data_IF_726302032384
#
_entry.id   IF_726302032384
#
_cell.length_a   1.000
_cell.length_b   1.000
_cell.length_c   1.000
_cell.angle_alpha   90.00
_cell.angle_beta   90.00
_cell.angle_gamma   90.00
#
_symmetry.space_group_name_H-M   'P 1'
#
loop_
_entity.id
_entity.type
_entity.pdbx_description
1 polymer ?
#
# COMPACT_ATOMS: atom_id res chain seq x y z
N UNK A 1 26.74 11.24 -12.07
CA UNK A 1 25.79 10.22 -11.67
C UNK A 1 24.60 9.60 -12.71
N UNK A 2 24.24 10.29 -13.96
CA UNK A 2 23.37 9.56 -14.99
C UNK A 2 24.35 8.18 -15.56
N UNK A 3 25.54 8.56 -15.95
CA UNK A 3 26.22 7.92 -16.81
C UNK A 3 26.57 6.30 -15.75
N UNK A 4 26.74 6.58 -14.83
CA UNK A 4 26.84 5.87 -13.67
C UNK A 4 25.32 4.62 -13.46
N UNK A 5 24.41 5.50 -13.61
CA UNK A 5 22.82 4.90 -13.07
C UNK A 5 22.47 4.49 -14.94
N UNK A 6 23.36 4.65 -15.80
CA UNK A 6 22.52 4.57 -17.42
C UNK A 6 23.71 2.59 -17.37
N UNK A 7 24.67 2.54 -17.23
CA UNK A 7 25.52 1.47 -16.89
C UNK A 7 24.92 0.44 -16.07
N UNK A 8 24.52 0.98 -15.12
CA UNK A 8 23.38 -0.10 -14.17
C UNK A 8 22.09 -0.46 -14.66
N UNK A 9 21.26 0.17 -15.42
CA UNK A 9 20.55 0.01 -16.15
C UNK A 9 20.77 -0.77 -17.20
N UNK A 10 21.61 -0.51 -18.13
CA UNK A 10 21.43 -1.65 -19.06
C UNK A 10 22.60 -2.88 -19.21
N UNK A 11 22.74 -2.86 -17.87
CA UNK A 11 22.60 -4.35 -17.01
C UNK A 11 21.64 -4.98 -16.35
N UNK A 12 20.66 -4.53 -16.69
CA UNK A 12 19.59 -4.99 -15.97
C UNK A 12 18.43 -5.02 -15.08
N UNK A 13 19.51 -4.04 -14.65
CA UNK A 13 19.20 -3.69 -12.63
C UNK A 13 17.87 -2.89 -12.79
N UNK A 14 16.98 -2.32 -11.75
CA UNK A 14 16.17 -1.37 -11.68
C UNK A 14 16.42 0.36 -11.33
N UNK A 15 16.74 0.79 -11.16
CA UNK A 15 16.95 2.29 -10.67
C UNK A 15 17.10 2.26 -9.06
N UNK A 16 15.93 1.61 -8.52
CA UNK A 16 15.66 2.00 -6.99
C UNK A 16 16.80 0.77 -6.34
N UNK A 17 17.46 0.03 -6.88
CA UNK A 17 18.64 -0.87 -6.49
C UNK A 17 20.13 -0.42 -6.68
N UNK A 18 20.03 1.50 -7.46
CA UNK A 18 21.23 1.99 -7.90
C UNK A 18 21.45 2.47 -5.92
N UNK A 19 22.80 2.34 -5.41
CA UNK A 19 23.46 2.51 -4.84
C UNK A 19 24.14 3.80 -5.11
N UNK A 20 23.59 4.86 -4.24
CA UNK A 20 24.36 6.38 -4.34
C UNK A 20 24.18 7.39 -2.84
N UNK A 21 24.68 8.39 -2.59
CA UNK A 21 24.42 9.47 -1.96
C UNK A 21 23.09 9.99 -2.30
N UNK A 22 22.65 10.64 -0.55
CA UNK A 22 21.53 11.77 -0.65
C UNK A 22 21.45 12.40 -1.99
N UNK A 23 22.56 13.55 -2.29
CA UNK A 23 22.45 14.58 -3.19
C UNK A 23 22.47 14.31 -4.63
N UNK A 24 23.11 12.86 -4.84
CA UNK A 24 23.13 12.15 -6.33
C UNK A 24 21.89 11.42 -6.36
N UNK A 25 20.73 10.90 -5.23
CA UNK A 25 19.19 10.23 -5.26
C UNK A 25 18.65 11.27 -5.20
N UNK A 26 18.58 12.70 -5.05
CA UNK A 26 18.14 13.94 -5.18
C UNK A 26 18.22 14.42 -6.72
N UNK A 27 19.12 14.22 -7.31
CA UNK A 27 19.27 14.62 -9.37
C UNK A 27 18.95 13.02 -9.96
N UNK A 28 18.88 12.40 -9.52
CA UNK A 28 18.09 11.07 -9.99
C UNK A 28 17.01 11.18 -9.92
N UNK A 29 15.95 11.37 -8.49
CA UNK A 29 14.46 11.89 -8.58
C UNK A 29 14.46 12.69 -9.75
N UNK A 30 14.89 13.84 -10.16
CA UNK A 30 14.56 14.82 -11.58
C UNK A 30 14.09 13.48 -12.34
N UNK A 31 14.92 12.38 -12.59
CA UNK A 31 14.38 12.13 -14.23
C UNK A 31 13.32 11.29 -14.10
N UNK A 32 12.56 11.32 -12.66
CA UNK A 32 11.14 10.68 -13.05
C UNK A 32 10.97 8.95 -13.40
N UNK A 33 12.17 8.02 -13.26
CA UNK A 33 12.24 7.22 -13.65
C UNK A 33 11.16 6.20 -13.30
N UNK A 34 10.40 5.25 -13.73
CA UNK A 34 9.59 4.55 -13.31
C UNK A 34 10.14 3.60 -12.63
N UNK A 35 11.27 3.05 -12.64
CA UNK A 35 12.03 1.88 -11.87
C UNK A 35 12.56 2.45 -10.68
N UNK A 36 12.54 3.77 -10.73
CA UNK A 36 12.94 4.50 -9.15
C UNK A 36 11.33 4.39 -8.19
N UNK A 37 10.50 4.03 -8.74
CA UNK A 37 9.11 4.26 -8.11
C UNK A 37 9.19 2.64 -7.26
N UNK A 38 8.42 2.93 -5.62
CA UNK A 38 8.58 1.54 -5.10
C UNK A 38 7.34 0.77 -5.52
N UNK A 39 7.63 -0.44 -5.39
CA UNK A 39 7.05 -1.50 -5.82
C UNK A 39 6.09 -2.42 -5.32
N UNK A 40 5.30 -2.98 -5.36
CA UNK A 40 4.58 -4.37 -4.51
C UNK A 40 4.64 -5.36 -5.51
N UNK A 41 5.11 -6.78 -5.64
CA UNK A 41 4.89 -7.98 -6.27
C UNK A 41 3.69 -8.46 -6.08
N UNK A 42 2.22 -8.22 -6.92
CA UNK A 42 1.25 -9.28 -6.63
C UNK A 42 1.67 -10.41 -7.08
N UNK A 43 2.02 -11.76 -6.15
CA UNK A 43 1.92 -13.14 -6.78
C UNK A 43 1.06 -13.52 -6.91
N UNK A 44 0.47 -13.90 -8.22
CA UNK A 44 -0.82 -14.40 -8.84
C UNK A 44 -0.75 -15.99 -8.98
N UNK A 45 -1.18 -16.69 -8.09
CA UNK A 45 -1.07 -18.28 -7.34
C UNK A 45 -2.62 -18.55 -7.88
N UNK A 46 -2.77 -20.37 -8.40
CA UNK A 46 -3.51 -20.73 -8.40
C UNK A 46 -4.31 -21.43 -6.93
N UNK A 47 -5.35 -21.79 -6.96
CA UNK A 47 -6.24 -21.95 -5.37
C UNK A 47 -4.96 -22.86 -4.71
N UNK A 48 -4.66 -24.26 -4.98
CA UNK A 48 -3.78 -24.92 -4.15
C UNK A 48 -2.28 -23.82 -4.03
N UNK A 49 -1.50 -23.37 -5.12
CA UNK A 49 -0.34 -22.86 -4.67
C UNK A 49 -0.84 -21.41 -3.75
N UNK A 50 -1.49 -20.82 -3.71
CA UNK A 50 -2.34 -19.75 -2.48
C UNK A 50 -2.34 -20.19 -1.43
N UNK A 51 -3.21 -21.63 -1.12
CA UNK A 51 -3.17 -22.17 0.11
C UNK A 51 -2.08 -22.23 0.52
N UNK A 52 -0.96 -22.79 -0.14
CA UNK A 52 0.84 -22.75 0.75
C UNK A 52 1.76 -22.42 -0.59
N UNK A 53 1.50 -21.20 -0.91
CA UNK A 53 2.40 -20.34 -1.14
C UNK A 53 3.93 -20.44 -1.05
N UNK A 54 4.21 -20.40 0.31
CA UNK A 54 5.91 -20.82 0.71
C UNK A 54 6.00 -22.05 0.37
N UNK A 55 5.38 -23.20 -0.20
CA UNK A 55 6.28 -24.40 -0.22
C UNK A 55 6.18 -24.52 -2.19
N UNK A 56 6.13 -23.53 -2.65
CA UNK A 56 5.39 -23.01 -4.43
C UNK A 56 7.50 -22.14 -5.00
N UNK A 57 7.63 -23.06 -5.76
CA UNK A 57 9.38 -22.50 -6.01
C UNK A 57 8.94 -21.68 -6.27
N UNK A 58 8.31 -21.13 -7.13
CA UNK A 58 8.15 -19.69 -8.09
C UNK A 58 8.40 -18.81 -7.23
N UNK A 59 7.29 -18.76 -6.03
CA UNK A 59 6.84 -17.57 -5.46
C UNK A 59 8.34 -17.62 -4.14
N UNK A 60 8.61 -18.68 -4.27
CA UNK A 60 10.05 -18.29 -3.16
C UNK A 60 11.16 -17.60 -4.10
N UNK A 61 11.18 -17.80 -5.43
CA UNK A 61 12.19 -16.82 -6.44
C UNK A 61 11.49 -15.66 -6.29
N UNK A 62 10.46 -15.15 -6.44
CA UNK A 62 9.97 -13.65 -6.25
C UNK A 62 9.94 -13.20 -5.15
N UNK A 63 10.11 -14.08 -3.69
CA UNK A 63 10.43 -13.59 -2.26
C UNK A 63 11.81 -12.88 -1.91
N UNK A 64 12.70 -13.86 -2.67
CA UNK A 64 14.23 -13.50 -3.10
C UNK A 64 14.00 -12.42 -3.24
N UNK A 65 13.95 -12.09 -4.97
CA UNK A 65 13.92 -10.72 -5.63
C UNK A 65 13.40 -9.51 -5.08
N UNK A 66 12.37 -9.78 -4.50
CA UNK A 66 11.56 -8.39 -3.72
C UNK A 66 12.60 -8.25 -2.39
N UNK A 67 13.19 -9.07 -2.04
CA UNK A 67 14.03 -9.04 -0.66
C UNK A 67 15.17 -8.33 -1.12
N UNK A 68 15.87 -8.12 -1.80
CA UNK A 68 16.75 -8.07 -2.47
C UNK A 68 16.53 -6.11 -3.21
N UNK A 69 15.54 -5.82 -3.31
CA UNK A 69 14.58 -4.95 -3.55
C UNK A 69 14.15 -3.94 -2.64
N UNK A 70 13.95 -4.43 -1.83
CA UNK A 70 13.26 -3.95 -0.37
C UNK A 70 11.45 -3.51 -0.66
N UNK A 71 11.23 -4.64 -1.64
CA UNK A 71 9.78 -4.49 -1.85
C UNK A 71 9.13 -5.53 -0.56
N UNK A 72 7.73 -5.66 -1.04
CA UNK A 72 6.58 -6.27 -0.41
C UNK A 72 6.24 -7.74 -1.73
N UNK A 73 5.98 -8.63 -0.96
CA UNK A 73 5.10 -9.69 -1.93
C UNK A 73 4.12 -9.59 -1.40
N UNK A 74 2.72 -10.20 -2.39
CA UNK A 74 1.24 -10.26 -1.66
C UNK A 74 1.36 -11.63 -2.55
N UNK A 75 0.81 -12.30 -1.83
CA UNK A 75 0.10 -13.89 -2.90
C UNK A 75 -1.49 -13.17 -3.00
N UNK A 76 -1.42 -13.70 -3.77
CA UNK A 76 -3.13 -13.41 -4.21
C UNK A 76 -3.37 -14.19 -5.86
N UNK A 77 -4.83 -14.94 -5.59
CA UNK A 77 -5.80 -15.68 -6.13
C UNK A 77 -6.65 -15.07 -7.00
N UNK A 78 -6.23 -14.51 -8.04
CA UNK A 78 -7.29 -13.78 -8.90
C UNK A 78 -8.41 -14.42 -9.28
N UNK A 79 -8.58 -15.46 -9.03
CA UNK A 79 -9.96 -16.51 -9.49
C UNK A 79 -10.62 -16.63 -7.84
N UNK A 80 -9.61 -16.64 -6.73
CA UNK A 80 -10.72 -16.65 -5.42
C UNK A 80 -11.47 -15.04 -5.50
N UNK A 81 -10.43 -14.33 -5.57
CA UNK A 81 -10.33 -12.47 -5.73
C UNK A 81 -12.33 -12.35 -6.80
N UNK A 82 -12.14 -12.89 -7.67
CA UNK A 82 -13.37 -12.41 -8.64
C UNK A 82 -14.49 -13.31 -7.79
N UNK A 83 -14.46 -14.58 -7.44
CA UNK A 83 -15.46 -14.87 -6.37
C UNK A 83 -16.24 -14.08 -5.21
N UNK A 84 -14.69 -13.55 -4.65
CA UNK A 84 -15.28 -12.67 -3.60
C UNK A 84 -16.01 -11.48 -3.30
N UNK A 85 -15.16 -10.96 -4.85
CA UNK A 85 -16.07 -9.88 -5.32
C UNK A 85 -17.47 -9.79 -5.89
N UNK A 86 -18.02 -11.12 -6.16
CA UNK A 86 -19.49 -11.20 -6.05
C UNK A 86 -20.56 -11.31 -4.96
N UNK A 87 -19.34 -11.61 -3.74
CA UNK A 87 -20.17 -12.08 -2.39
C UNK A 87 -21.13 -10.64 -1.69
N UNK A 88 -21.80 -10.68 -1.44
CA UNK A 88 -22.13 -10.02 -0.61
C UNK A 88 -21.72 -9.99 0.94
N UNK A 89 -21.53 -8.51 1.94
CA UNK A 89 -21.11 -8.64 2.82
C UNK A 89 -20.53 -10.00 3.92
N UNK A 90 -21.94 -10.29 4.52
CA UNK A 90 -21.68 -11.57 5.29
C UNK A 90 -21.62 -13.17 4.12
N UNK A 91 -22.12 -12.68 3.13
CA UNK A 91 -21.51 -13.80 2.29
C UNK A 91 -19.66 -13.97 2.09
N UNK A 92 -20.08 -13.00 1.66
CA UNK A 92 -18.08 -12.62 1.84
C UNK A 92 -17.20 -13.20 3.17
N UNK A 93 -18.07 -13.10 4.34
CA UNK A 93 -17.00 -13.11 5.50
C UNK A 93 -16.78 -14.18 5.59
N UNK A 94 -18.22 -15.25 5.89
CA UNK A 94 -18.21 -16.86 5.59
C UNK A 94 -17.45 -17.35 4.67
N UNK A 95 -17.40 -16.81 3.54
CA UNK A 95 -16.43 -17.87 2.16
C UNK A 95 -14.84 -17.42 2.51
N UNK A 96 -14.16 -15.98 3.21
CA UNK A 96 -13.41 -16.39 3.65
C UNK A 96 -12.99 -17.11 4.89
N UNK A 97 -13.80 -17.53 5.71
CA UNK A 97 -13.74 -18.06 7.10
C UNK A 97 -13.53 -19.25 6.42
N UNK A 98 -14.42 -19.91 5.51
CA UNK A 98 -14.35 -21.16 5.27
C UNK A 98 -12.78 -21.59 4.36
N UNK A 99 -12.14 -20.54 3.81
CA UNK A 99 -10.66 -20.64 3.57
C UNK A 99 -9.97 -20.22 4.34
N UNK A 100 -10.10 -20.25 5.20
CA UNK A 100 -9.18 -19.37 6.83
C UNK A 100 -8.55 -18.71 6.73
N UNK A 101 -9.29 -17.62 5.11
CA UNK A 101 -8.12 -16.34 4.81
C UNK A 101 -8.38 -15.08 6.14
N UNK A 102 -7.96 -14.30 6.89
CA UNK A 102 -8.85 -13.43 7.39
C UNK A 102 -9.14 -11.79 6.67
N UNK A 103 -8.81 -12.12 5.49
CA UNK A 103 -8.72 -11.36 4.60
C UNK A 103 -8.77 -11.31 2.73
N UNK A 104 -9.34 -10.76 2.45
CA UNK A 104 -9.17 -10.75 0.70
C UNK A 104 -8.02 -10.31 0.01
N UNK A 105 -7.55 -10.91 -0.95
CA UNK A 105 -6.12 -10.13 -1.29
C UNK A 105 -6.32 -8.66 -1.78
N UNK A 106 -7.22 -8.27 -2.70
CA UNK A 106 -7.71 -7.19 -2.34
C UNK A 106 -7.36 -6.32 -0.92
N UNK A 107 -7.65 -6.59 -0.27
CA UNK A 107 -8.25 -5.44 1.32
C UNK A 107 -6.21 -5.90 1.31
N UNK A 108 -5.64 -6.85 1.26
CA UNK A 108 -4.41 -6.67 1.61
C UNK A 108 -3.43 -5.68 0.61
N UNK A 109 -3.88 -5.92 -0.51
CA UNK A 109 -2.99 -4.91 -1.30
C UNK A 109 -3.39 -3.44 -0.97
N UNK A 110 -4.86 -2.80 -1.10
CA UNK A 110 -5.03 -1.78 -0.47
C UNK A 110 -4.03 -1.14 0.76
N UNK A 111 -4.05 -2.19 2.03
CA UNK A 111 -3.16 -2.15 3.22
C UNK A 111 -1.93 -1.64 2.76
N UNK A 112 -1.01 -2.61 2.22
CA UNK A 112 0.44 -2.77 1.52
C UNK A 112 0.79 -1.54 1.12
N UNK A 113 -0.32 -1.08 -0.06
CA UNK A 113 -0.04 -0.25 -0.93
C UNK A 113 -0.27 1.37 -0.15
N UNK A 114 -1.22 1.88 0.63
CA UNK A 114 -1.46 2.89 2.12
C UNK A 114 0.41 2.62 2.82
N UNK A 115 0.32 1.34 3.32
CA UNK A 115 1.71 1.83 3.70
C UNK A 115 3.13 2.01 3.11
N UNK A 116 3.24 1.09 2.01
CA UNK A 116 4.20 1.56 0.82
C UNK A 116 4.43 3.48 0.95
N UNK A 117 3.38 3.83 0.33
CA UNK A 117 3.48 5.31 0.03
C UNK A 117 3.11 6.38 1.14
N UNK A 118 3.26 5.27 2.89
CA UNK A 118 3.41 5.96 3.57
C UNK A 118 1.63 6.96 3.73
N UNK A 119 0.52 6.41 3.44
CA UNK A 119 -0.62 7.17 3.76
C UNK A 119 -1.41 6.60 4.82
N UNK A 120 -2.13 7.49 5.76
CA UNK A 120 -2.69 7.15 6.45
C UNK A 120 -4.49 8.34 6.51
N UNK A 121 -5.58 7.46 6.83
CA UNK A 121 -6.78 8.04 6.89
C UNK A 121 -6.84 7.99 8.05
N UNK A 122 -8.17 9.81 8.49
CA UNK A 122 -8.23 9.67 9.32
C UNK A 122 -10.34 10.13 8.82
N UNK A 123 -11.31 10.01 9.51
CA UNK A 123 -12.49 10.37 9.45
C UNK A 123 -13.38 11.64 9.57
N UNK A 124 -14.07 12.26 9.30
CA UNK A 124 -15.07 13.17 10.07
C UNK A 124 -16.13 12.87 9.66
N UNK A 125 -17.01 13.14 10.95
CA UNK A 125 -18.37 12.83 10.90
C UNK A 125 -19.16 14.05 11.48
N UNK A 126 -20.01 14.51 10.65
CA UNK A 126 -21.18 15.58 10.58
C UNK A 126 -22.68 15.16 10.12
N UNK A 127 -23.32 16.26 10.75
CA UNK A 127 -24.48 15.67 10.57
C UNK A 127 -25.16 15.28 9.02
N UNK A 128 -24.45 16.38 8.00
CA UNK A 128 -24.63 15.95 6.64
C UNK A 128 -23.82 14.94 6.33
N UNK A 129 -22.54 14.66 6.37
CA UNK A 129 -21.67 13.94 5.88
C UNK A 129 -20.23 13.32 6.88
N UNK A 130 -20.33 11.80 6.32
CA UNK A 130 -18.98 11.33 6.63
C UNK A 130 -18.24 11.12 5.90
N UNK A 131 -16.72 11.52 6.06
CA UNK A 131 -16.49 11.26 4.99
C UNK A 131 -14.91 10.36 5.58
N UNK A 132 -14.08 9.56 4.78
CA UNK A 132 -12.50 9.64 4.95
C UNK A 132 -11.73 10.40 4.11
N UNK A 133 -11.12 10.52 4.77
CA UNK A 133 -9.32 11.62 4.01
C UNK A 133 -8.14 10.99 4.18
N UNK A 134 -7.17 11.01 3.08
CA UNK A 134 -5.82 10.39 3.11
C UNK A 134 -4.72 11.62 3.09
N UNK A 135 -4.12 11.14 4.06
CA UNK A 135 -2.85 11.84 4.41
C UNK A 135 -1.28 11.14 4.66
N UNK A 136 -0.75 12.07 4.19
CA UNK A 136 0.87 11.43 4.71
C UNK A 136 0.86 11.06 6.30
N UNK A 137 1.72 9.94 6.34
CA UNK A 137 1.88 9.87 8.00
C UNK A 137 2.71 10.97 8.62
N UNK A 138 2.56 11.63 9.40
CA UNK A 138 3.30 12.28 9.85
C UNK A 138 2.97 14.05 9.76
N UNK A 139 1.61 14.01 8.68
CA UNK A 139 0.87 15.01 8.60
C UNK A 139 0.60 16.16 10.00
N UNK A 140 0.73 17.20 9.83
CA UNK A 140 -0.05 17.71 11.31
C UNK A 140 -1.22 18.34 11.32
N UNK A 141 -1.80 17.83 12.59
CA UNK A 141 -3.20 18.42 12.29
C UNK A 141 -3.68 19.31 11.31
N UNK A 142 -3.67 20.83 11.51
CA UNK A 142 -3.52 22.23 10.66
C UNK A 142 -3.48 21.43 9.49
N UNK A 143 -2.54 20.63 8.98
CA UNK A 143 -2.32 20.79 7.18
C UNK A 143 -3.59 19.26 7.14
N UNK A 144 -3.66 18.23 7.77
CA UNK A 144 -4.82 17.43 8.11
C UNK A 144 -5.88 18.10 7.72
N UNK A 145 -6.41 19.06 8.58
CA UNK A 145 -7.81 19.99 8.38
C UNK A 145 -7.58 20.85 6.87
N UNK A 146 -6.21 21.13 6.42
CA UNK A 146 -6.72 21.43 5.43
C UNK A 146 -7.31 20.87 3.89
N UNK A 147 -6.71 19.44 4.15
CA UNK A 147 -7.70 18.36 3.09
C UNK A 147 -9.08 18.73 3.42
N UNK A 148 -9.80 19.04 4.21
CA UNK A 148 -11.13 19.23 4.84
C UNK A 148 -11.29 20.27 3.35
N UNK A 149 -10.73 21.38 3.90
CA UNK A 149 -11.11 22.72 3.47
C UNK A 149 -9.80 23.86 3.86
N UNK A 150 -9.16 24.63 2.73
CA UNK A 150 -8.31 25.33 2.94
C UNK A 150 -8.48 26.36 3.96
N UNK A 151 -9.41 26.87 4.58
CA UNK A 151 -9.71 28.02 5.91
C UNK A 151 -9.63 26.80 7.11
N UNK A 152 -9.79 25.29 6.99
CA UNK A 152 -9.80 25.16 8.70
C UNK A 152 -7.93 24.86 8.62
N UNK A 153 -7.13 24.89 7.60
CA UNK A 153 -5.87 24.85 8.00
C UNK A 153 -5.55 26.60 8.60
N UNK A 154 -5.85 27.28 8.07
CA UNK A 154 -5.77 28.90 8.27
C UNK A 154 -6.20 29.21 9.72
N UNK A 155 -7.43 28.83 9.90
CA UNK A 155 -8.03 29.11 11.17
C UNK A 155 -8.19 27.63 12.11
N UNK A 156 -7.23 26.71 12.28
CA UNK A 156 -7.11 25.75 12.90
C UNK A 156 -6.69 26.18 14.13
N UNK A 157 -7.65 26.04 15.54
CA UNK A 157 -7.36 26.16 16.68
C UNK A 157 -6.92 24.94 17.46
N UNK A 158 -7.65 23.87 17.05
CA UNK A 158 -8.11 22.81 18.02
C UNK A 158 -8.59 21.85 17.24
N UNK A 159 -8.55 20.35 17.54
CA UNK A 159 -9.64 19.43 16.63
C UNK A 159 -9.99 18.32 18.06
N UNK A 160 -11.37 17.86 18.09
CA UNK A 160 -11.65 16.76 18.91
C UNK A 160 -11.20 15.72 18.17
N UNK A 161 -10.28 14.63 18.64
CA UNK A 161 -10.15 13.01 18.03
C UNK A 161 -10.27 12.04 18.94
N UNK A 162 -11.26 11.15 18.39
CA UNK A 162 -11.65 10.06 18.72
C UNK A 162 -10.95 8.58 17.93
N UNK A 163 -10.29 7.69 18.36
CA UNK A 163 -9.99 6.52 18.08
C UNK A 163 -11.12 5.82 17.38
N UNK A 164 -11.09 5.26 16.35
CA UNK A 164 -12.43 4.37 15.83
C UNK A 164 -12.69 3.40 16.72
N UNK A 165 -11.56 2.41 16.75
CA UNK A 165 -12.11 0.99 17.85
C UNK A 165 -12.64 1.64 19.19
N UNK A 166 -12.78 2.84 19.45
CA UNK A 166 -13.23 3.52 21.03
C UNK A 166 -14.95 4.06 20.58
N UNK A 167 -15.31 4.78 19.28
CA UNK A 167 -15.59 5.44 18.37
C UNK A 167 -17.21 4.16 18.56
N UNK A 168 -16.57 2.84 17.66
CA UNK A 168 -17.24 1.97 17.57
C UNK A 168 -17.62 0.80 18.57
N UNK A 169 -17.13 0.85 19.64
CA UNK A 169 -17.34 -0.01 21.03
C UNK A 169 -18.45 0.96 21.53
N UNK A 170 -18.75 2.43 21.41
CA UNK A 170 -19.90 3.10 21.86
C UNK A 170 -21.40 3.11 21.50
#
# INVERSE_FOLDING_TARGET
VFSALKDWLNDGNSARSFACDEDDAAIIATAELLSLKPIIYAANLDEDGFADCHSNAYYKIVEELAAREGAQVIPVCAKLEAEIAELDGDEKKMFLDDLGIAQSGLDRLIQASYALLGLISFLTSGEDECRAWTIKKGTKAPQAAGKIHTDFERGFIRAEVVNFDDLMAC
#
